data_IF_440034219324
#
_entry.id   IF_440034219324
#
_cell.length_a   1.000
_cell.length_b   1.000
_cell.length_c   1.000
_cell.angle_alpha   90.00
_cell.angle_beta   90.00
_cell.angle_gamma   90.00
#
_symmetry.space_group_name_H-M   'P 1'
#
loop_
_entity.id
_entity.type
_entity.pdbx_description
1 polymer ?
#
# COMPACT_ATOMS: atom_id res chain seq x y z
N UNK A 1 -39.67 4.72 14.92
CA UNK A 1 -39.22 4.41 14.05
C UNK A 1 -37.88 4.61 14.21
N UNK A 2 -36.93 3.52 14.32
CA UNK A 2 -35.43 3.32 14.22
C UNK A 2 -34.75 3.49 13.35
N UNK A 3 -34.28 4.88 12.57
CA UNK A 3 -33.37 5.00 11.45
C UNK A 3 -32.14 4.15 11.45
N UNK A 4 -32.35 3.23 10.56
CA UNK A 4 -31.25 2.47 10.04
C UNK A 4 -30.34 3.12 9.19
N UNK A 5 -29.57 3.98 10.11
CA UNK A 5 -27.89 4.14 8.77
C UNK A 5 -27.39 3.03 8.65
N UNK A 6 -27.72 3.08 7.00
CA UNK A 6 -27.10 1.56 6.24
C UNK A 6 -25.48 1.95 6.58
N UNK A 7 -24.67 1.03 7.13
CA UNK A 7 -23.41 1.76 6.89
C UNK A 7 -23.01 1.16 5.52
N UNK A 8 -22.08 1.77 4.58
CA UNK A 8 -21.74 1.39 3.79
C UNK A 8 -20.21 1.04 4.44
N UNK A 9 -19.95 -0.24 3.56
CA UNK A 9 -18.67 -0.89 4.26
C UNK A 9 -17.61 -0.51 3.96
N UNK A 10 -16.78 -0.25 5.27
CA UNK A 10 -15.74 0.33 5.22
C UNK A 10 -14.57 0.25 3.96
N UNK A 11 -14.32 0.87 3.13
CA UNK A 11 -13.46 1.19 1.86
C UNK A 11 -12.05 0.12 2.81
N UNK A 12 -11.66 -0.56 1.58
CA UNK A 12 -10.36 -1.73 2.19
C UNK A 12 -9.48 -0.88 1.52
N UNK A 13 -8.25 -1.05 2.25
CA UNK A 13 -6.83 -0.16 2.35
C UNK A 13 -5.81 -0.59 0.98
N UNK A 14 -5.88 0.09 0.51
CA UNK A 14 -5.05 -0.35 -0.90
C UNK A 14 -3.82 0.35 -0.68
N UNK A 15 -2.41 -0.97 -0.71
CA UNK A 15 -1.14 -0.80 -0.51
C UNK A 15 -0.69 -1.01 -1.76
N UNK A 16 0.37 -0.27 -2.25
CA UNK A 16 1.33 -0.38 -3.47
C UNK A 16 2.61 -0.80 -2.75
N UNK A 17 2.81 -2.11 -3.30
CA UNK A 17 3.71 -3.05 -3.02
C UNK A 17 4.95 -2.47 -3.69
N UNK A 18 6.21 -2.41 -3.36
CA UNK A 18 7.38 -2.23 -3.93
C UNK A 18 8.18 -3.34 -4.38
N UNK A 19 9.01 -3.87 -4.99
CA UNK A 19 9.06 -4.99 -5.79
C UNK A 19 10.16 -5.76 -4.68
N UNK A 20 11.11 -5.15 -3.79
CA UNK A 20 11.82 -5.74 -2.51
C UNK A 20 11.08 -6.63 -1.81
N UNK A 21 9.54 -5.71 -1.43
CA UNK A 21 8.71 -6.73 -0.42
C UNK A 21 7.94 -7.66 -1.02
N UNK A 22 7.83 -7.95 -2.52
CA UNK A 22 6.95 -9.09 -3.25
C UNK A 22 8.40 -9.95 -4.05
N UNK A 23 9.52 -10.08 -3.80
CA UNK A 23 10.52 -10.05 -4.25
C UNK A 23 10.81 -12.08 -3.53
N UNK A 24 10.44 -12.57 -2.42
CA UNK A 24 10.80 -13.72 -1.30
C UNK A 24 9.60 -14.32 -1.65
N UNK A 25 9.40 -15.75 -2.26
CA UNK A 25 8.42 -16.40 -2.48
C UNK A 25 7.74 -16.38 -1.03
N UNK A 26 8.02 -16.72 0.36
CA UNK A 26 7.37 -16.51 1.26
C UNK A 26 6.96 -14.89 1.97
N UNK A 27 6.98 -13.74 1.89
CA UNK A 27 6.79 -12.35 1.41
C UNK A 27 5.83 -12.46 0.81
N UNK A 28 5.74 -12.87 -0.67
CA UNK A 28 4.97 -12.75 -1.08
C UNK A 28 3.66 -13.16 -1.08
N UNK A 29 3.52 -14.56 -0.63
CA UNK A 29 2.87 -15.51 -0.61
C UNK A 29 1.84 -15.16 0.64
N UNK A 30 2.29 -14.76 1.93
CA UNK A 30 1.84 -13.79 3.17
C UNK A 30 1.25 -12.79 2.24
N UNK A 31 1.54 -11.85 1.75
CA UNK A 31 0.79 -11.18 1.25
C UNK A 31 -0.06 -11.23 -0.09
N UNK A 32 0.13 -12.00 -0.64
CA UNK A 32 -0.97 -12.28 -1.49
C UNK A 32 -2.35 -13.36 -0.94
N UNK A 33 -1.91 -13.82 -0.21
CA UNK A 33 -3.07 -14.52 0.69
C UNK A 33 -3.86 -13.78 1.85
N UNK A 34 -2.79 -12.67 2.38
CA UNK A 34 -3.79 -11.83 2.98
C UNK A 34 -4.69 -10.57 1.53
N UNK A 35 -4.29 -9.96 1.32
CA UNK A 35 -5.09 -9.63 -0.17
C UNK A 35 -5.90 -10.49 -0.99
N UNK A 36 -5.89 -11.70 -0.95
CA UNK A 36 -7.24 -12.74 -1.35
C UNK A 36 -8.43 -12.86 0.01
N UNK A 37 -7.78 -12.14 1.05
CA UNK A 37 -9.17 -12.27 1.90
C UNK A 37 -9.40 -10.92 2.58
N UNK A 38 -8.95 -9.75 1.62
CA UNK A 38 -9.34 -8.20 1.89
C UNK A 38 -9.19 -7.52 3.19
N UNK A 39 -8.18 -8.22 3.81
CA UNK A 39 -7.16 -7.52 4.70
C UNK A 39 -6.63 -6.29 3.62
N UNK A 40 -6.03 -5.81 2.52
CA UNK A 40 -5.99 -4.92 1.85
C UNK A 40 -6.34 -5.06 0.22
N UNK A 41 -5.89 -3.99 -0.34
CA UNK A 41 -6.06 -4.52 -1.54
C UNK A 41 -5.17 -3.91 -2.87
N UNK A 42 -3.84 -5.28 -2.77
CA UNK A 42 -2.78 -4.69 -3.43
C UNK A 42 -2.42 -3.79 -4.95
N UNK A 43 -1.67 -2.81 -4.77
CA UNK A 43 -1.44 -2.17 -6.28
C UNK A 43 0.31 -2.50 -6.69
N UNK A 44 0.80 -2.58 -7.71
CA UNK A 44 1.80 -2.43 -8.47
C UNK A 44 2.04 -1.74 -9.96
N UNK A 45 3.00 -1.53 -10.38
CA UNK A 45 3.34 -1.14 -11.87
C UNK A 45 3.56 -1.84 -12.46
N UNK A 46 3.49 -1.98 -13.79
CA UNK A 46 5.25 -2.68 -14.97
C UNK A 46 6.35 -2.51 -14.48
N UNK A 47 6.85 -1.48 -13.94
CA UNK A 47 8.37 -0.98 -13.91
C UNK A 47 8.57 -1.54 -12.53
N UNK A 48 7.81 -1.74 -11.42
CA UNK A 48 7.91 -2.94 -10.24
C UNK A 48 7.83 -4.48 -10.54
N UNK A 49 7.34 -4.41 -11.28
CA UNK A 49 6.98 -5.96 -11.70
C UNK A 49 8.82 -6.49 -12.53
N UNK A 50 8.62 -5.75 -13.48
CA UNK A 50 10.19 -5.47 -14.01
C UNK A 50 11.34 -6.10 -13.22
N UNK A 51 11.46 -4.68 -12.43
CA UNK A 51 12.05 -4.91 -11.36
C UNK A 51 12.42 -6.33 -10.46
N UNK A 52 10.95 -6.81 -9.66
CA UNK A 52 11.06 -7.65 -9.15
C UNK A 52 11.42 -8.94 -10.06
N UNK A 53 11.41 -9.06 -11.11
CA UNK A 53 12.32 -10.01 -12.46
C UNK A 53 13.59 -10.24 -12.64
N UNK A 54 13.81 -8.45 -12.77
CA UNK A 54 15.62 -8.27 -12.70
C UNK A 54 16.47 -8.72 -11.86
N UNK A 55 15.77 -8.65 -10.19
CA UNK A 55 16.02 -8.98 -8.80
C UNK A 55 15.84 -10.37 -8.19
N UNK A 56 15.27 -11.02 -9.29
CA UNK A 56 14.52 -12.18 -8.36
C UNK A 56 16.08 -13.46 -7.67
N UNK A 57 15.16 -13.97 -7.03
CA UNK A 57 16.50 -14.56 -6.05
C UNK A 57 17.05 -15.45 -6.88
N UNK A 58 18.76 -15.89 -6.28
CA UNK A 58 19.56 -16.68 -6.96
C UNK A 58 18.62 -17.91 -7.04
N UNK A 59 19.23 -18.86 -8.07
CA UNK A 59 18.36 -20.26 -8.32
C UNK A 59 16.90 -19.95 -8.90
N UNK A 60 16.22 -19.08 -9.01
CA UNK A 60 14.91 -18.64 -9.59
C UNK A 60 15.19 -18.95 -11.00
N UNK A 61 14.37 -19.72 -12.19
CA UNK A 61 14.45 -19.08 -13.38
C UNK A 61 13.56 -18.23 -13.72
N UNK A 62 14.23 -17.69 -15.47
CA UNK A 62 13.05 -16.50 -15.61
C UNK A 62 11.83 -17.35 -16.02
N UNK A 63 11.68 -18.75 -16.63
CA UNK A 63 10.21 -19.18 -16.75
C UNK A 63 9.39 -19.38 -15.11
N UNK A 64 10.03 -19.59 -14.15
CA UNK A 64 9.52 -19.28 -12.73
C UNK A 64 8.74 -18.12 -12.50
N UNK A 65 9.60 -17.04 -12.24
CA UNK A 65 9.09 -15.67 -12.20
C UNK A 65 8.35 -15.84 -12.49
N UNK A 66 8.18 -15.69 -14.37
CA UNK A 66 7.41 -15.58 -15.43
C UNK A 66 6.31 -16.11 -15.13
N UNK A 67 5.90 -17.08 -14.74
CA UNK A 67 4.53 -18.06 -14.11
C UNK A 67 4.29 -17.37 -13.14
N UNK A 68 5.01 -17.13 -11.42
CA UNK A 68 4.48 -16.24 -10.42
C UNK A 68 4.09 -14.92 -11.48
N UNK A 69 4.47 -14.26 -11.98
CA UNK A 69 3.75 -12.96 -12.19
C UNK A 69 2.43 -12.79 -12.97
N UNK A 70 2.46 -13.85 -13.95
CA UNK A 70 1.62 -14.44 -14.82
C UNK A 70 0.40 -14.55 -13.78
N UNK A 71 0.64 -15.66 -12.47
CA UNK A 71 -0.29 -16.04 -11.60
C UNK A 71 -0.76 -14.62 -10.38
N UNK A 72 -0.22 -13.98 -10.23
CA UNK A 72 0.13 -12.80 -9.53
C UNK A 72 -1.43 -11.69 -10.54
N UNK A 73 -1.09 -11.55 -11.40
CA UNK A 73 -2.12 -10.32 -12.26
C UNK A 73 -2.90 -11.36 -12.95
N UNK A 74 -3.25 -12.87 -12.97
CA UNK A 74 -4.36 -13.26 -13.07
C UNK A 74 -5.29 -13.39 -11.98
N UNK A 75 -4.50 -13.68 -10.68
CA UNK A 75 -5.48 -13.55 -8.79
C UNK A 75 -5.44 -12.04 -8.49
N UNK A 76 -4.77 -11.15 -9.02
CA UNK A 76 -5.46 -9.90 -8.90
C UNK A 76 -5.03 -8.79 -9.89
N UNK A 77 -6.70 -8.87 -11.09
CA UNK A 77 -6.35 -7.74 -11.90
C UNK A 77 -6.44 -6.57 -11.55
N UNK A 78 -6.84 -6.59 -10.98
CA UNK A 78 -6.66 -4.98 -10.90
C UNK A 78 -5.69 -3.99 -9.97
N UNK A 79 -4.36 -5.42 -9.59
CA UNK A 79 -3.03 -4.59 -8.67
C UNK A 79 -2.55 -4.36 -9.27
N UNK A 80 -2.59 -4.55 -11.11
CA UNK A 80 -1.63 -3.70 -12.30
C UNK A 80 -2.00 -2.71 -12.45
N UNK A 81 -1.62 -1.35 -11.87
CA UNK A 81 -1.79 -0.25 -12.11
C UNK A 81 -1.24 0.86 -13.53
N UNK A 82 -1.93 1.46 -14.00
CA UNK A 82 -1.44 2.42 -15.18
C UNK A 82 -0.10 3.06 -14.35
N UNK A 83 1.26 3.40 -15.52
CA UNK A 83 2.19 3.82 -15.03
C UNK A 83 2.25 5.20 -14.96
N UNK A 84 2.61 5.93 -13.94
CA UNK A 84 2.73 7.37 -13.13
C UNK A 84 2.90 8.18 -14.35
N UNK A 85 2.51 9.37 -14.46
CA UNK A 85 3.13 10.82 -15.49
C UNK A 85 4.86 10.69 -15.28
N UNK A 86 5.47 10.66 -15.93
CA UNK A 86 6.86 11.12 -16.17
C UNK A 86 7.04 12.29 -15.24
N UNK A 87 6.00 13.64 -15.30
CA UNK A 87 5.94 14.67 -14.57
C UNK A 87 6.11 14.26 -13.35
N UNK A 88 5.23 13.49 -13.08
CA UNK A 88 4.92 13.23 -11.51
C UNK A 88 5.70 12.53 -10.49
N UNK A 89 6.43 11.29 -11.65
CA UNK A 89 7.67 10.72 -11.17
C UNK A 89 8.77 11.78 -11.12
N UNK A 90 9.00 12.62 -11.87
CA UNK A 90 10.24 13.73 -11.34
C UNK A 90 9.96 14.71 -10.27
N UNK A 91 8.95 14.65 -9.80
CA UNK A 91 7.98 16.17 -8.76
C UNK A 91 8.54 14.90 -7.39
N UNK A 92 8.57 13.42 -7.35
CA UNK A 92 8.64 12.59 -6.39
C UNK A 92 9.99 12.80 -5.77
N UNK A 93 9.92 13.09 -4.11
CA UNK A 93 11.08 13.17 -2.74
C UNK A 93 11.05 11.85 -2.46
N UNK A 94 11.69 10.64 -3.43
CA UNK A 94 12.56 9.64 -3.38
C UNK A 94 13.96 9.81 -4.32
N UNK A 95 14.87 8.57 -3.47
CA UNK A 95 15.78 8.86 -4.24
C UNK A 95 15.99 8.57 -5.71
N UNK A 96 16.53 8.54 -6.59
CA UNK A 96 16.52 8.90 -8.38
C UNK A 96 15.86 7.47 -8.47
N UNK A 97 16.15 6.29 -8.28
CA UNK A 97 16.12 5.40 -8.88
C UNK A 97 14.93 4.81 -8.34
N UNK A 98 14.03 4.95 -7.44
CA UNK A 98 12.89 4.83 -6.56
C UNK A 98 11.96 5.51 -6.95
N UNK A 99 11.85 6.84 -7.45
CA UNK A 99 11.11 7.90 -7.72
C UNK A 99 9.41 7.20 -8.22
N UNK A 100 9.69 6.34 -8.91
CA UNK A 100 8.81 5.57 -10.08
C UNK A 100 7.78 4.79 -9.19
N UNK A 101 8.71 4.26 -7.91
CA UNK A 101 8.04 3.58 -7.14
C UNK A 101 6.66 4.63 -6.36
N UNK A 102 7.44 5.33 -5.73
CA UNK A 102 6.48 6.68 -4.84
C UNK A 102 5.37 7.10 -6.09
N UNK A 103 5.73 7.66 -7.06
CA UNK A 103 5.03 8.26 -8.14
C UNK A 103 3.60 7.33 -8.51
N UNK A 104 3.95 5.87 -8.17
CA UNK A 104 2.88 4.71 -8.83
C UNK A 104 1.96 4.77 -7.74
N UNK A 105 2.59 4.71 -6.34
CA UNK A 105 1.88 4.69 -4.96
C UNK A 105 0.76 6.00 -5.28
N UNK A 106 1.72 6.93 -5.76
CA UNK A 106 0.37 8.45 -5.79
C UNK A 106 -0.46 8.18 -6.89
N UNK A 107 0.02 8.06 -7.73
CA UNK A 107 -0.56 8.21 -9.06
C UNK A 107 -2.21 6.90 -9.02
N UNK A 108 -1.39 5.92 -8.09
CA UNK A 108 -2.77 4.76 -8.19
C UNK A 108 -3.90 4.91 -7.06
N UNK A 109 -3.54 6.45 -5.90
CA UNK A 109 -4.72 6.77 -5.03
C UNK A 109 -4.00 5.44 -4.15
N UNK A 110 -2.78 5.05 -3.70
CA UNK A 110 -2.89 3.90 -2.81
C UNK A 110 -2.71 4.48 -1.25
N UNK A 111 -3.41 4.11 -0.18
CA UNK A 111 -3.39 4.66 0.95
C UNK A 111 -2.21 4.57 1.43
N UNK A 112 -1.24 3.90 1.21
CA UNK A 112 0.38 3.21 1.99
C UNK A 112 1.35 2.73 0.27
N UNK A 113 2.19 3.10 0.65
CA UNK A 113 3.43 2.06 0.06
C UNK A 113 4.38 1.10 0.87
N UNK A 114 3.88 0.05 0.82
CA UNK A 114 5.13 -1.05 1.35
C UNK A 114 6.57 -0.93 0.92
N UNK A 115 7.20 -0.70 1.53
CA UNK A 115 8.79 -0.84 1.31
C UNK A 115 10.00 -1.14 2.23
N UNK A 116 11.04 -1.77 2.08
CA UNK A 116 11.73 -2.06 3.00
C UNK A 116 12.96 -1.27 3.08
N UNK A 117 13.02 -0.44 2.04
CA UNK A 117 13.62 0.66 1.92
C UNK A 117 13.39 1.92 2.46
N UNK A 118 12.92 2.21 3.17
CA UNK A 118 12.07 3.24 4.17
C UNK A 118 13.16 4.90 4.01
N UNK A 119 14.23 4.78 4.38
CA UNK A 119 15.52 5.85 3.95
C UNK A 119 15.54 6.45 2.62
N UNK A 120 14.81 5.48 1.42
CA UNK A 120 15.07 5.92 -0.41
C UNK A 120 13.90 7.07 -0.03
N UNK A 121 12.90 7.29 0.84
CA UNK A 121 11.58 8.04 0.34
C UNK A 121 11.40 8.74 1.36
N UNK A 122 11.28 10.19 1.01
CA UNK A 122 10.65 11.10 1.85
C UNK A 122 9.71 11.77 0.91
N UNK A 123 8.38 11.21 1.37
CA UNK A 123 7.29 12.18 0.52
C UNK A 123 6.96 13.14 1.64
N UNK A 124 5.67 14.29 1.23
CA UNK A 124 5.11 15.07 2.07
C UNK A 124 3.96 14.20 2.90
N UNK A 125 3.72 14.96 4.10
CA UNK A 125 3.08 14.53 4.78
C UNK A 125 1.19 14.84 4.70
N UNK A 126 1.02 16.26 3.60
CA UNK A 126 0.32 16.68 3.32
C UNK A 126 0.20 17.06 1.91
N UNK A 127 -1.36 17.31 1.35
CA UNK A 127 -1.33 17.63 -0.15
C UNK A 127 -1.48 16.76 -1.14
N UNK A 128 -1.02 16.69 -2.27
CA UNK A 128 -1.93 15.74 -3.42
C UNK A 128 -0.81 14.73 -3.58
N UNK A 129 0.44 15.01 -3.17
CA UNK A 129 1.85 13.73 -3.27
C UNK A 129 1.80 12.89 -1.86
N UNK A 130 1.26 13.27 -0.71
CA UNK A 130 0.78 12.70 0.34
C UNK A 130 1.08 11.11 0.41
N UNK A 131 2.09 10.71 1.12
CA UNK A 131 2.27 9.06 1.39
C UNK A 131 2.48 8.46 2.44
N UNK A 132 2.35 7.76 3.16
CA UNK A 132 2.14 6.69 4.39
C UNK A 132 2.98 6.04 3.77
N UNK A 133 4.42 5.91 3.80
CA UNK A 133 5.32 4.46 3.72
C UNK A 133 5.41 3.30 4.90
N UNK A 134 5.26 2.39 4.81
CA UNK A 134 5.37 1.92 6.05
C UNK A 134 6.76 0.23 5.56
N UNK A 135 7.61 -0.41 5.99
CA UNK A 135 8.34 -1.52 6.06
C UNK A 135 7.59 -2.49 6.11
N UNK A 136 7.69 -4.22 5.49
CA UNK A 136 6.84 -4.67 5.84
C UNK A 136 6.39 -5.46 7.07
N UNK A 137 7.04 -5.18 7.71
CA UNK A 137 6.74 -5.64 9.49
C UNK A 137 5.84 -4.64 10.06
N UNK A 138 5.83 -3.35 10.01
CA UNK A 138 4.83 -2.41 10.60
C UNK A 138 3.51 -2.68 9.30
N UNK A 139 3.63 -2.72 8.47
CA UNK A 139 2.21 -2.85 7.40
C UNK A 139 1.56 -4.10 8.29
N UNK A 140 2.09 -5.58 7.98
CA UNK A 140 1.76 -6.59 8.76
C UNK A 140 1.13 -6.59 10.01
N UNK A 141 1.73 -5.99 10.90
CA UNK A 141 1.75 -5.62 12.52
C UNK A 141 0.80 -4.59 12.31
N UNK A 142 0.23 -4.08 11.64
CA UNK A 142 -0.50 -2.46 12.02
C UNK A 142 -1.50 -3.47 11.13
N UNK A 143 -1.51 -4.19 10.61
CA UNK A 143 -3.04 -5.24 10.01
C UNK A 143 -3.31 -5.89 10.64
N UNK A 144 -2.10 -6.82 11.45
CA UNK A 144 -3.14 -7.31 12.32
C UNK A 144 -3.39 -7.18 13.97
N UNK A 145 -3.01 -5.68 14.42
CA UNK A 145 -3.70 -5.37 15.56
C UNK A 145 -5.26 -4.41 14.39
N UNK A 146 -5.32 -4.20 13.45
CA UNK A 146 -6.69 -3.69 13.04
C UNK A 146 -7.73 -4.31 12.70
N UNK A 147 -7.66 -5.90 12.50
CA UNK A 147 -8.09 -6.76 12.39
C UNK A 147 -7.57 -8.54 12.30
N UNK A 148 -7.00 -9.37 13.57
CA UNK A 148 -6.34 -9.93 13.50
C UNK A 148 -7.67 -11.61 13.67
N UNK A 149 -8.58 -11.52 13.54
CA UNK A 149 -9.33 -13.03 12.76
C UNK A 149 -9.63 -12.75 11.52
N UNK A 150 -9.71 -11.44 10.98
CA UNK A 150 -9.61 -11.66 8.59
C UNK A 150 -8.03 -11.60 8.26
N UNK A 151 -7.04 -11.46 9.26
CA UNK A 151 -5.70 -11.65 9.31
C UNK A 151 -5.27 -12.89 8.95
N UNK A 152 -5.65 -13.70 10.51
CA UNK A 152 -5.56 -15.02 10.39
C UNK A 152 -6.25 -16.19 9.35
N UNK A 153 -7.29 -15.59 8.95
CA UNK A 153 -8.51 -16.40 8.23
C UNK A 153 -7.66 -16.45 7.04
N UNK A 154 -6.38 -14.93 6.50
CA UNK A 154 -5.78 -15.13 5.50
C UNK A 154 -4.67 -16.36 5.26
N UNK A 155 -3.98 -16.17 6.19
CA UNK A 155 -3.09 -17.26 6.81
C UNK A 155 -3.39 -18.26 6.82
N UNK A 156 -4.69 -18.97 7.29
CA UNK A 156 -4.70 -20.54 7.23
C UNK A 156 -5.31 -20.66 5.93
N UNK A 157 -5.71 -19.97 5.06
CA UNK A 157 -6.42 -20.07 3.72
C UNK A 157 -4.50 -20.14 3.03
N UNK A 158 -3.93 -19.30 3.26
CA UNK A 158 -2.38 -20.09 2.42
C UNK A 158 -2.46 -21.20 3.00
N UNK A 159 -2.07 -21.63 4.26
CA UNK A 159 -1.79 -23.12 4.54
C UNK A 159 -2.76 -24.10 3.65
N UNK A 160 -3.95 -23.73 3.73
CA UNK A 160 -5.07 -24.93 2.92
C UNK A 160 -4.92 -25.26 1.95
N UNK A 161 -3.56 -24.25 0.98
CA UNK A 161 -3.37 -24.21 -0.51
C UNK A 161 -2.29 -25.26 -0.26
N UNK A 162 -1.29 -24.82 0.52
CA UNK A 162 0.19 -25.58 0.83
C UNK A 162 0.47 -27.04 0.38
N UNK A 163 1.10 -27.34 -0.30
CA UNK A 163 1.16 -29.07 -0.91
C UNK A 163 2.20 -29.10 -0.28
N UNK A 164 3.21 -28.85 0.26
CA UNK A 164 4.98 -28.72 1.50
C UNK A 164 4.77 -27.61 2.53
N UNK A 165 5.52 -27.98 3.27
CA UNK A 165 5.70 -27.19 4.51
C UNK A 165 5.77 -25.27 3.88
N UNK A 166 5.17 -24.89 4.98
CA UNK A 166 4.17 -24.99 6.15
C UNK A 166 3.02 -25.43 6.05
N UNK A 167 2.32 -26.35 6.86
CA UNK A 167 0.84 -26.68 7.01
C UNK A 167 0.11 -26.38 7.97
N UNK A 168 1.30 -26.10 9.05
CA UNK A 168 0.37 -25.49 10.10
C UNK A 168 0.56 -23.95 10.57
N UNK A 169 -0.22 -23.98 11.28
CA UNK A 169 0.03 -21.84 12.01
C UNK A 169 1.52 -21.62 12.83
N UNK A 170 1.69 -22.61 13.67
CA UNK A 170 2.90 -22.89 14.48
C UNK A 170 4.20 -22.92 13.25
N UNK A 171 3.95 -24.48 12.51
CA UNK A 171 5.73 -24.47 11.43
C UNK A 171 5.54 -22.73 10.58
N UNK A 172 4.41 -22.11 9.77
CA UNK A 172 4.57 -21.17 9.35
C UNK A 172 5.30 -19.88 10.38
N UNK A 173 4.51 -19.60 11.57
CA UNK A 173 5.11 -19.09 12.16
C UNK A 173 6.36 -19.26 12.48
N UNK A 174 6.96 -20.37 12.90
CA UNK A 174 8.71 -20.72 12.66
C UNK A 174 9.47 -20.21 11.52
N UNK A 175 8.77 -20.97 10.40
CA UNK A 175 9.67 -20.32 9.31
C UNK A 175 10.12 -19.37 8.96
N UNK A 176 8.52 -18.12 9.06
CA UNK A 176 8.77 -16.63 9.13
C UNK A 176 9.67 -16.05 10.34
N UNK A 177 9.74 -16.86 11.22
CA UNK A 177 10.84 -16.32 12.13
C UNK A 177 12.55 -16.78 11.92
N UNK A 178 12.55 -17.52 11.55
CA UNK A 178 13.87 -17.97 10.74
C UNK A 178 14.08 -16.91 9.54
N UNK A 179 13.38 -16.27 8.99
CA UNK A 179 13.76 -15.29 7.65
C UNK A 179 13.57 -14.29 8.72
N UNK A 180 14.40 -13.40 7.63
CA UNK A 180 15.06 -11.76 8.76
C UNK A 180 13.67 -10.77 8.08
N UNK A 181 12.76 -10.93 7.42
CA UNK A 181 12.14 -10.65 6.32
C UNK A 181 10.51 -10.14 7.08
N UNK A 182 10.30 -11.63 7.27
CA UNK A 182 9.33 -11.44 8.22
C UNK A 182 9.05 -11.74 10.03
N UNK A 183 10.18 -11.63 10.83
CA UNK A 183 10.48 -11.95 12.09
C UNK A 183 9.53 -11.22 13.04
N UNK A 184 9.80 -9.49 12.19
CA UNK A 184 8.78 -8.95 13.44
C UNK A 184 7.81 -9.26 13.39
N UNK A 185 6.69 -9.49 12.71
CA UNK A 185 5.43 -10.23 12.31
C UNK A 185 5.64 -11.21 12.58
N UNK A 186 6.20 -12.40 12.40
CA UNK A 186 5.89 -13.50 13.28
C UNK A 186 5.91 -13.81 14.89
N UNK A 187 6.83 -12.88 15.32
CA UNK A 187 6.69 -12.63 17.06
C UNK A 187 5.52 -11.87 17.34
N UNK A 188 5.24 -10.45 16.87
CA UNK A 188 3.57 -10.27 17.52
C UNK A 188 2.65 -11.20 16.99
N UNK A 189 2.57 -11.74 15.88
CA UNK A 189 1.16 -12.82 15.88
C UNK A 189 1.65 -14.22 16.36
N UNK A 190 2.70 -14.47 16.89
CA UNK A 190 2.64 -15.66 18.18
C UNK A 190 2.46 -15.26 19.07
N UNK A 191 2.57 -14.37 19.50
CA UNK A 191 1.63 -13.68 20.58
C UNK A 191 0.29 -13.29 21.09
N UNK A 192 -0.14 -13.46 19.86
CA UNK A 192 -1.90 -13.35 20.01
C UNK A 192 -2.71 -14.59 19.17
N UNK A 193 -2.07 -15.63 18.60
CA UNK A 193 -2.40 -16.77 18.20
C UNK A 193 -2.72 -17.39 19.42
N UNK A 194 -3.59 -18.53 19.04
CA UNK A 194 -4.07 -19.36 20.77
C UNK A 194 -2.76 -20.31 20.72
N UNK A 195 -2.51 -20.94 22.57
CA UNK A 195 -1.21 -21.26 22.58
C UNK A 195 -0.98 -23.06 21.49
N UNK A 196 -2.21 -23.48 21.41
CA UNK A 196 -1.44 -24.88 20.35
C UNK A 196 -1.14 -24.60 19.06
N UNK A 197 -1.44 -23.09 19.14
CA UNK A 197 -0.93 -22.89 16.91
C UNK A 197 0.33 -21.87 17.88
N UNK A 198 0.84 -21.85 18.63
CA UNK A 198 2.25 -21.17 18.65
C UNK A 198 3.33 -21.47 17.77
N UNK A 199 3.98 -21.05 17.36
CA UNK A 199 5.33 -21.17 17.14
C UNK A 199 7.01 -21.67 18.02
N UNK A 200 7.13 -22.53 17.86
CA UNK A 200 8.59 -22.52 18.91
C UNK A 200 9.87 -22.07 18.74
N UNK A 201 9.90 -21.67 17.66
CA UNK A 201 11.65 -21.38 17.28
C UNK A 201 12.35 -20.48 18.39
N UNK A 202 13.41 -21.20 18.45
CA UNK A 202 14.36 -20.35 19.62
C UNK A 202 14.69 -18.45 19.36
N UNK A 203 14.22 -18.27 18.31
CA UNK A 203 14.04 -16.79 17.77
C UNK A 203 12.50 -15.93 18.16
N UNK A 204 12.41 -16.35 18.70
CA UNK A 204 10.46 -16.24 19.20
C UNK A 204 10.37 -16.25 20.84
N UNK A 205 11.51 -17.20 21.37
CA UNK A 205 11.37 -17.08 22.71
C UNK A 205 12.91 -16.11 23.51
N UNK A 206 13.48 -15.92 22.51
CA UNK A 206 14.68 -15.03 23.02
C UNK A 206 14.38 -13.83 23.87
N UNK A 207 14.67 -13.42 25.21
CA UNK A 207 14.20 -12.23 26.13
C UNK A 207 14.49 -10.83 25.79
N UNK A 208 13.07 -10.40 25.40
CA UNK A 208 13.41 -9.02 25.54
C UNK A 208 14.80 -8.03 25.51
N UNK A 209 15.56 -8.08 24.89
CA UNK A 209 16.62 -7.12 25.20
C UNK A 209 17.45 -5.89 24.10
N UNK A 210 16.75 -6.88 22.85
CA UNK A 210 17.30 -5.63 21.46
C UNK A 210 15.67 -5.17 21.33
N UNK A 211 14.42 -4.98 22.17
CA UNK A 211 13.12 -4.01 21.01
C UNK A 211 13.17 -2.56 21.86
N UNK A 212 13.96 -2.17 22.23
CA UNK A 212 14.28 -0.67 22.38
C UNK A 212 14.31 0.49 21.37
N UNK A 213 14.53 -0.62 20.27
CA UNK A 213 14.70 -0.17 18.53
C UNK A 213 12.99 0.10 17.80
N UNK A 214 12.10 -1.07 18.56
CA UNK A 214 10.71 -0.81 18.36
C UNK A 214 9.70 0.11 18.81
N UNK A 215 10.06 0.57 19.77
CA UNK A 215 9.39 1.71 21.27
C UNK A 215 9.51 2.72 21.00
N UNK A 216 10.41 3.74 20.59
CA UNK A 216 10.92 4.96 19.75
C UNK A 216 10.84 4.94 18.55
N UNK A 217 9.70 4.69 17.59
CA UNK A 217 8.81 6.08 16.46
C UNK A 217 7.55 6.24 17.08
N UNK A 218 7.18 7.05 18.17
CA UNK A 218 6.10 7.39 17.77
C UNK A 218 6.52 9.18 16.59
N UNK A 219 5.81 8.78 15.79
CA UNK A 219 5.74 9.30 14.24
C UNK A 219 4.82 9.12 13.11
N UNK A 220 4.07 8.48 14.20
CA UNK A 220 2.48 8.41 12.96
C UNK A 220 1.87 9.36 12.87
N UNK A 221 2.50 10.58 11.85
CA UNK A 221 1.83 11.56 11.33
C UNK A 221 0.50 10.89 10.44
N UNK A 222 -0.30 10.72 11.29
CA UNK A 222 -2.01 10.78 10.50
C UNK A 222 -2.33 11.94 9.78
N UNK A 223 -2.49 11.15 8.61
CA UNK A 223 -2.53 12.55 7.47
C UNK A 223 -4.28 12.84 7.70
N UNK A 224 -4.24 14.34 8.28
CA UNK A 224 -5.46 14.97 8.70
C UNK A 224 -6.81 14.81 7.87
N UNK A 225 -7.58 14.19 8.12
CA UNK A 225 -9.33 14.46 7.64
C UNK A 225 -9.12 15.44 6.12
N UNK A 226 -9.29 15.25 5.10
CA UNK A 226 -9.67 16.66 4.56
C UNK A 226 -10.39 17.19 4.41
N UNK A 227 -10.64 18.18 4.89
CA UNK A 227 -11.83 19.26 5.37
C UNK A 227 -12.62 19.76 4.34
N UNK A 228 -13.31 19.62 4.13
CA UNK A 228 -14.46 19.79 2.98
C UNK A 228 -14.47 21.46 2.58
N UNK A 229 -14.03 21.90 1.31
CA UNK A 229 -13.99 22.88 1.07
C UNK A 229 -15.41 23.87 1.58
N UNK A 230 -14.27 24.90 2.19
CA UNK A 230 -15.68 26.07 2.51
C UNK A 230 -15.54 27.34 1.53
N UNK A 231 -17.06 27.75 1.18
CA UNK A 231 -17.57 28.41 0.39
C UNK A 231 -16.49 28.32 -1.02
N UNK A 232 -18.38 28.57 -1.53
CA UNK A 232 -17.90 29.08 -3.14
C UNK A 232 -17.84 30.63 -2.87
N UNK A 233 -16.86 30.91 -4.35
CA UNK A 233 -16.87 32.63 -4.54
C UNK A 233 -18.63 33.28 -5.10
N UNK A 234 -18.78 33.99 -4.64
CA UNK A 234 -20.32 34.96 -4.84
C UNK A 234 -20.18 35.23 -6.25
N UNK A 235 -21.09 35.04 -6.58
CA UNK A 235 -21.55 35.15 -8.00
C UNK A 235 -21.20 36.31 -8.43
N UNK A 236 -20.81 36.92 -9.57
CA UNK A 236 -20.79 38.23 -10.36
C UNK A 236 -21.98 38.51 -10.77
N UNK A 237 -22.58 39.80 -9.94
CA UNK A 237 -23.92 40.18 -10.46
C UNK A 237 -23.35 41.00 -12.10
N UNK A 238 -24.09 40.58 -13.22
CA UNK A 238 -24.09 41.24 -14.54
C UNK A 238 -25.48 41.56 -14.51
N UNK A 239 -25.52 42.82 -14.74
CA UNK A 239 -27.06 43.52 -15.01
C UNK A 239 -27.02 44.60 -15.70
N UNK A 240 -26.92 44.85 -16.79
CA UNK A 240 -27.03 45.73 -17.91
C UNK A 240 -27.92 47.26 -18.27
N UNK A 241 -27.62 47.66 -18.92
CA UNK A 241 -28.37 49.01 -19.66
C UNK A 241 -28.46 49.71 -19.05
N UNK A 242 -28.36 51.35 -19.52
CA UNK A 242 -28.92 52.08 -20.21
C UNK A 242 -27.18 53.27 -20.59
N UNK A 243 -27.72 53.68 -22.21
CA UNK A 243 -28.38 53.93 -23.02
C UNK A 243 -27.56 54.55 -24.19
N UNK A 244 -28.30 54.37 -25.64
CA UNK A 244 -28.05 54.75 -26.70
C UNK A 244 -27.25 55.95 -26.92
N UNK A 245 -26.64 56.04 -27.69
CA UNK A 245 -26.46 57.67 -27.98
C UNK A 245 -26.26 57.12 -30.23
N UNK A 246 -26.70 58.19 -30.17
CA UNK A 246 -27.47 58.00 -32.15
C UNK A 246 -26.44 59.14 -32.49
N UNK A 247 -25.64 58.04 -33.73
CA UNK A 247 -25.16 58.30 -34.83
C UNK A 247 -25.60 59.41 -35.74
N UNK A 248 -24.92 60.65 -36.20
CA UNK A 248 -24.56 61.13 -37.65
C UNK A 248 -23.37 61.33 -37.79
N UNK A 249 -23.72 60.37 -38.88
CA UNK A 249 -22.30 60.44 -40.38
C UNK A 249 -22.35 61.71 -40.89
N UNK A 250 -22.08 62.29 -41.52
CA UNK A 250 -21.40 62.74 -42.48
C UNK A 250 -20.03 62.43 -43.68
N UNK A 251 -20.06 62.12 -44.41
CA UNK A 251 -18.98 61.62 -45.54
C UNK A 251 -19.05 62.77 -46.42
N UNK A 252 -17.78 62.75 -47.03
CA UNK A 252 -16.75 63.70 -47.63
C UNK A 252 -17.29 64.46 -48.92
N UNK A 253 -16.65 65.82 -49.43
CA UNK A 253 -16.69 66.70 -50.31
C UNK A 253 -17.49 66.49 -51.64
N UNK A 254 -18.37 67.72 -51.80
CA UNK A 254 -18.26 68.75 -52.54
C UNK A 254 -18.76 70.04 -52.63
#
# INVERSE_FOLDING_TARGET
MKDTRQSHPARVETAFLDANVIRGQQTTDVLLSLASRRVFEPRWTQKVIDEMRRNRPPGLTEAAIDRRITTMNKAFPRAMTAAPPQALEDEMQADPKDKHVLAGAVHSESDVLVTDNLKDFAPPTSGPNAMRVENLNQFLIRKLEEDPERLQEGLHAMLDRNRREPRSMSALIDTMAEGQELRGFARQLNSVVPPDQRGSSPVLVGTQRGSAQYAAFEGVVEPGKPDAPSTAPEARKSGGSKGVEKAKGTEQDK
#
